data_IF_026078773566
#
_entry.id   IF_026078773566
#
_cell.length_a   1.000
_cell.length_b   1.000
_cell.length_c   1.000
_cell.angle_alpha   90.00
_cell.angle_beta   90.00
_cell.angle_gamma   90.00
#
_symmetry.space_group_name_H-M   'P 1'
#
loop_
_entity.id
_entity.type
_entity.pdbx_description
1 polymer ?
#
# COMPACT_ATOMS: atom_id res chain seq x y z
N UNK A 1 4.28 6.42 -7.29
CA UNK A 1 4.99 5.92 -6.01
C UNK A 1 4.72 4.69 -5.68
N UNK A 2 5.52 4.14 -4.85
CA UNK A 2 5.36 2.26 -4.79
C UNK A 2 5.52 2.06 -3.18
N UNK A 3 4.31 1.45 -2.61
CA UNK A 3 5.35 0.49 -1.54
C UNK A 3 5.40 -0.85 -2.13
N UNK A 4 6.58 -1.12 -1.31
CA UNK A 4 7.51 -2.50 -1.47
C UNK A 4 7.08 -3.49 -0.72
N UNK A 5 6.78 -3.22 0.95
CA UNK A 5 6.35 -4.00 1.93
C UNK A 5 5.47 -3.31 2.64
N UNK A 6 4.47 -4.03 3.63
CA UNK A 6 3.83 -4.35 4.63
C UNK A 6 3.92 -5.28 5.51
N UNK A 7 3.93 -4.91 7.02
CA UNK A 7 4.37 -5.60 8.03
C UNK A 7 3.01 -5.27 8.98
N UNK A 8 3.52 -6.61 10.25
CA UNK A 8 2.10 -5.79 11.39
C UNK A 8 2.48 -4.18 11.79
N UNK A 9 3.36 -3.70 11.78
CA UNK A 9 3.76 -2.34 12.29
C UNK A 9 3.66 -1.28 10.87
N UNK A 10 4.33 -1.73 10.21
CA UNK A 10 4.66 -0.73 9.11
C UNK A 10 4.71 -1.05 7.47
N UNK A 11 4.34 0.01 6.66
CA UNK A 11 4.84 -0.06 5.38
C UNK A 11 5.91 0.35 4.88
N UNK A 12 6.67 -0.23 3.99
CA UNK A 12 8.21 0.31 3.46
C UNK A 12 7.81 1.05 2.08
N UNK A 13 7.08 2.23 2.47
CA UNK A 13 7.26 2.89 0.89
C UNK A 13 8.72 3.65 -0.06
N UNK A 14 9.07 3.26 -1.32
CA UNK A 14 9.85 4.33 -2.23
C UNK A 14 9.29 5.36 -2.88
N UNK A 15 9.81 6.53 -2.29
CA UNK A 15 9.31 7.88 -2.85
C UNK A 15 9.28 8.21 -4.13
N UNK A 16 8.50 7.99 -5.49
CA UNK A 16 8.41 8.01 -6.41
C UNK A 16 8.95 9.38 -7.09
N UNK A 17 9.41 10.36 -6.28
CA UNK A 17 10.28 11.59 -6.57
C UNK A 17 11.77 11.38 -6.70
N UNK A 18 12.33 11.05 -5.36
CA UNK A 18 13.55 11.16 -5.15
C UNK A 18 14.03 9.38 -4.76
N UNK A 19 13.28 8.63 -5.04
CA UNK A 19 13.63 6.63 -4.59
C UNK A 19 14.35 6.63 -3.47
N UNK A 20 14.01 7.51 -2.38
CA UNK A 20 14.32 7.21 -0.86
C UNK A 20 13.44 6.09 -0.09
N UNK A 21 13.65 5.05 0.51
CA UNK A 21 12.93 4.75 1.27
C UNK A 21 12.79 4.78 2.78
N UNK A 22 11.37 5.17 2.61
CA UNK A 22 10.70 5.25 4.03
C UNK A 22 10.25 4.00 5.12
N UNK A 23 10.26 3.90 6.08
CA UNK A 23 9.32 2.87 7.49
C UNK A 23 8.17 3.85 7.27
N UNK A 24 7.27 3.71 7.26
CA UNK A 24 5.91 4.74 8.03
C UNK A 24 4.71 3.56 8.93
N UNK A 25 4.99 4.25 10.20
CA UNK A 25 4.68 3.11 11.26
C UNK A 25 3.00 3.39 11.02
N UNK A 26 1.96 2.31 10.52
CA UNK A 26 0.79 2.11 10.33
C UNK A 26 -0.27 2.88 11.24
N UNK A 27 -0.07 2.92 12.52
CA UNK A 27 -0.24 3.58 12.99
C UNK A 27 -0.48 5.43 13.30
N UNK A 28 0.49 5.54 12.29
CA UNK A 28 0.21 7.06 12.09
C UNK A 28 -0.36 7.42 10.65
N UNK A 29 -0.23 6.77 9.81
CA UNK A 29 -1.55 6.53 9.02
C UNK A 29 -3.41 6.47 8.86
N UNK A 30 -3.80 6.83 8.18
CA UNK A 30 -5.35 6.99 8.16
C UNK A 30 -6.37 6.79 7.21
N UNK A 31 -6.98 6.10 6.86
CA UNK A 31 -8.03 6.42 5.34
C UNK A 31 -8.45 7.29 5.66
N UNK A 32 -8.77 7.55 4.32
CA UNK A 32 -9.97 9.06 4.07
C UNK A 32 -8.93 10.29 4.17
N UNK A 33 -9.31 10.94 3.05
CA UNK A 33 -9.63 12.73 2.79
C UNK A 33 -11.16 13.35 2.64
N UNK A 34 -10.56 14.04 3.13
CA UNK A 34 -12.43 14.88 3.49
C UNK A 34 -11.52 16.62 3.21
N UNK A 35 -12.58 16.61 2.40
CA UNK A 35 -12.50 18.26 1.59
C UNK A 35 -14.18 18.78 1.88
N UNK A 36 -14.79 20.01 2.46
CA UNK A 36 -15.93 20.28 3.02
C UNK A 36 -16.63 19.11 3.52
N UNK A 37 -17.86 19.10 2.85
CA UNK A 37 -18.77 17.30 3.48
C UNK A 37 -18.07 16.61 3.19
N UNK A 38 -17.76 16.26 1.93
CA UNK A 38 -16.93 15.17 0.99
C UNK A 38 -15.87 14.60 1.62
N UNK A 39 -16.17 13.22 1.66
CA UNK A 39 -15.01 12.10 2.00
C UNK A 39 -14.78 11.13 1.39
N UNK A 40 -12.98 10.93 0.44
CA UNK A 40 -13.03 9.71 -0.24
C UNK A 40 -12.52 8.80 0.61
N UNK A 41 -13.41 7.59 0.73
CA UNK A 41 -12.75 6.84 1.87
C UNK A 41 -11.49 5.68 0.82
N UNK A 42 -11.76 6.17 -0.14
CA UNK A 42 -10.66 4.99 -1.20
C UNK A 42 -9.00 5.32 -0.86
N UNK A 43 -8.72 6.64 -0.24
CA UNK A 43 -7.30 7.28 -0.18
C UNK A 43 -6.93 7.38 1.15
N UNK A 44 -5.48 7.00 0.77
CA UNK A 44 -4.55 7.24 2.38
C UNK A 44 -3.19 7.84 1.99
N UNK A 45 -3.78 9.52 2.57
CA UNK A 45 -2.44 10.00 2.68
C UNK A 45 -1.36 9.46 3.30
N UNK A 46 0.08 9.27 2.31
CA UNK A 46 1.27 9.23 3.44
C UNK A 46 2.22 10.53 3.99
N UNK A 47 3.02 10.65 4.93
CA UNK A 47 3.51 11.72 5.53
C UNK A 47 4.57 12.01 4.50
N UNK A 48 4.81 13.54 4.55
CA UNK A 48 5.68 14.29 3.62
C UNK A 48 6.97 13.25 3.35
N UNK A 49 8.04 13.10 2.51
CA UNK A 49 8.58 12.51 2.37
C UNK A 49 10.07 12.85 3.09
N UNK A 50 10.53 12.30 3.89
CA UNK A 50 11.54 13.07 4.75
C UNK A 50 13.14 13.51 3.56
N UNK A 51 13.33 12.59 2.78
CA UNK A 51 14.36 13.64 1.77
C UNK A 51 13.73 14.46 0.94
N UNK A 52 12.77 14.70 0.31
CA UNK A 52 12.90 15.38 -0.39
C UNK A 52 11.20 16.23 -0.27
N UNK A 53 10.34 16.05 0.90
CA UNK A 53 9.37 16.81 1.07
C UNK A 53 8.16 16.35 0.17
N UNK A 54 8.20 15.77 -0.96
CA UNK A 54 7.14 15.18 -1.86
C UNK A 54 5.62 14.49 -0.81
N UNK A 55 5.20 15.10 -1.22
CA UNK A 55 3.22 14.18 -0.41
C UNK A 55 2.79 13.07 -2.00
N UNK A 56 2.85 12.00 -1.22
CA UNK A 56 2.19 11.01 -2.14
C UNK A 56 0.90 10.19 -1.28
N UNK A 57 0.32 9.79 -1.77
CA UNK A 57 -1.73 9.02 -1.54
C UNK A 57 -1.30 7.92 -2.44
N UNK A 58 -1.85 7.07 -1.44
CA UNK A 58 -1.89 5.34 -1.82
C UNK A 58 -4.00 5.85 -2.16
N UNK A 59 -4.22 4.94 -3.62
CA UNK A 59 -5.42 4.67 -3.52
C UNK A 59 -5.97 3.14 -3.79
N UNK A 60 -7.11 2.84 -2.83
CA UNK A 60 -7.36 2.11 -3.00
C UNK A 60 -8.35 1.16 -4.45
N UNK A 61 -7.87 0.21 -4.81
CA UNK A 61 -8.61 -0.11 -6.37
C UNK A 61 -10.18 -0.20 -5.58
N UNK A 62 -10.84 0.47 -6.82
CA UNK A 62 -12.75 0.30 -6.73
C UNK A 62 -13.01 -1.01 -6.83
N UNK A 63 -14.10 -1.23 -6.26
CA UNK A 63 -14.67 -2.72 -5.73
C UNK A 63 -14.83 -4.01 -6.94
N UNK A 64 -15.48 -2.66 -8.27
CA UNK A 64 -15.28 -3.33 -9.48
C UNK A 64 -14.34 -3.68 -10.32
N UNK A 65 -12.88 -3.29 -9.86
CA UNK A 65 -11.95 -3.34 -10.74
C UNK A 65 -11.63 -4.33 -11.43
N UNK A 66 -11.04 -4.64 -12.48
CA UNK A 66 -11.27 -5.71 -13.58
C UNK A 66 -9.77 -6.59 -13.20
N UNK A 67 -9.52 -7.86 -13.46
CA UNK A 67 -8.50 -8.82 -13.57
C UNK A 67 -7.14 -7.37 -14.11
N UNK A 68 -6.27 -7.25 -13.39
CA UNK A 68 -4.76 -6.99 -13.83
C UNK A 68 -4.10 -7.47 -15.33
N UNK A 69 -4.44 -6.54 -16.43
CA UNK A 69 -3.92 -7.05 -17.65
C UNK A 69 -2.15 -8.34 -17.34
N UNK A 70 -1.93 -7.94 -16.41
CA UNK A 70 -0.53 -8.89 -16.21
C UNK A 70 -0.06 -9.43 -14.98
N UNK A 71 -0.79 -10.29 -14.40
CA UNK A 71 -0.75 -10.82 -13.09
C UNK A 71 0.60 -10.98 -12.96
N UNK A 72 1.08 -11.20 -11.56
CA UNK A 72 2.20 -10.87 -10.86
C UNK A 72 3.60 -10.08 -11.64
N UNK A 73 2.97 -8.90 -12.11
CA UNK A 73 3.88 -8.27 -12.12
C UNK A 73 4.08 -6.67 -11.45
N UNK A 74 4.42 -5.94 -11.35
CA UNK A 74 5.07 -5.27 -10.36
C UNK A 74 3.42 -4.46 -9.89
N UNK A 75 3.09 -3.93 -11.21
CA UNK A 75 1.89 -3.15 -10.88
C UNK A 75 0.61 -3.80 -10.37
N UNK A 76 0.71 -5.41 -10.28
CA UNK A 76 -0.32 -6.16 -9.80
C UNK A 76 -0.04 -6.47 -8.22
N UNK A 77 1.20 -6.79 -8.09
CA UNK A 77 1.37 -6.67 -6.64
C UNK A 77 1.51 -5.67 -5.74
N UNK A 78 1.64 -4.38 -6.35
CA UNK A 78 1.31 -3.15 -5.57
C UNK A 78 0.17 -2.69 -5.81
N UNK A 79 -0.56 -3.07 -6.62
CA UNK A 79 -2.42 -2.68 -6.45
C UNK A 79 -2.70 -3.81 -5.14
N UNK A 80 -2.68 -5.37 -5.23
CA UNK A 80 -2.64 -5.72 -4.08
C UNK A 80 -2.26 -5.27 -2.22
N UNK A 81 -0.87 -4.63 -2.75
CA UNK A 81 -0.26 -4.54 -1.61
C UNK A 81 -0.86 -3.10 -0.60
N UNK A 82 -1.57 -2.16 -2.07
CA UNK A 82 -2.25 -1.02 -1.30
C UNK A 82 -3.90 -1.37 -0.93
N UNK A 83 -4.18 -2.44 -1.31
CA UNK A 83 -5.77 -3.16 -1.13
C UNK A 83 -5.22 -3.10 0.55
N UNK A 84 -4.13 -4.03 0.72
CA UNK A 84 -4.06 -4.27 1.84
C UNK A 84 -3.64 -4.11 2.97
N UNK A 85 -3.15 -3.09 2.39
CA UNK A 85 -2.76 -1.64 3.76
C UNK A 85 -4.08 -0.81 4.04
N UNK A 86 -4.75 -0.26 3.39
CA UNK A 86 -6.30 0.30 3.29
C UNK A 86 -7.24 -0.74 4.04
N UNK A 87 -6.75 -2.26 3.83
CA UNK A 87 -7.96 -3.06 4.41
C UNK A 87 -7.17 -3.09 6.04
N UNK A 88 -6.42 -3.42 6.45
CA UNK A 88 -5.72 -3.14 7.53
C UNK A 88 -5.65 -1.96 8.44
N UNK A 89 -6.11 -0.97 7.60
CA UNK A 89 -6.07 0.49 8.55
C UNK A 89 -7.34 0.51 8.79
N UNK A 90 -8.42 0.07 8.26
CA UNK A 90 -9.71 0.24 8.32
C UNK A 90 -10.30 -0.99 9.64
N UNK A 91 -9.57 -2.36 9.71
CA UNK A 91 -9.52 -3.01 10.40
C UNK A 91 -9.09 -2.63 12.04
N UNK A 92 -8.16 -1.72 11.95
CA UNK A 92 -7.83 -1.14 13.45
C UNK A 92 -8.52 -0.05 13.69
N UNK A 93 -9.55 0.64 12.99
CA UNK A 93 -9.96 1.74 12.80
C UNK A 93 -9.18 2.91 12.36
N UNK A 94 -8.57 3.31 11.77
CA UNK A 94 -7.50 4.47 11.50
C UNK A 94 -8.12 4.55 10.18
N UNK A 95 -9.34 5.58 10.62
CA UNK A 95 -10.57 6.24 9.34
C UNK A 95 -10.56 7.38 10.09
N UNK A 96 -10.44 8.35 9.16
CA UNK A 96 -10.51 10.06 9.54
C UNK A 96 -12.30 9.77 10.16
N UNK A 97 -12.71 11.24 11.05
CA UNK A 97 -13.76 11.37 11.88
C UNK A 97 -14.78 11.05 10.58
N UNK A 98 -14.62 11.95 9.70
CA UNK A 98 -16.09 11.70 8.39
C UNK A 98 -16.49 10.33 8.24
N UNK A 99 -15.77 9.35 8.24
CA UNK A 99 -16.06 7.84 8.23
C UNK A 99 -16.52 6.78 8.92
N UNK A 100 -16.64 7.70 10.21
CA UNK A 100 -17.11 6.88 11.39
C UNK A 100 -18.49 7.03 11.76
N UNK A 101 -19.62 6.04 12.22
CA UNK A 101 -20.68 6.85 12.63
C UNK A 101 -20.85 7.39 13.80
N UNK A 102 -22.12 8.16 14.19
CA UNK A 102 -21.95 8.01 15.54
C UNK A 102 -21.32 7.71 17.14
N UNK A 103 -21.79 6.60 16.58
CA UNK A 103 -20.77 5.52 17.78
C UNK A 103 -19.41 5.32 17.31
N UNK A 104 -18.76 6.18 16.91
CA UNK A 104 -17.20 6.09 16.64
C UNK A 104 -16.72 4.56 15.68
N UNK A 105 -18.12 3.55 15.23
CA UNK A 105 -17.87 2.68 14.48
C UNK A 105 -17.44 3.00 13.04
N UNK A 106 -17.05 1.81 12.53
CA UNK A 106 -16.56 1.84 11.05
C UNK A 106 -16.92 0.91 10.25
N UNK A 107 -17.57 1.32 9.11
CA UNK A 107 -18.35 0.27 8.16
C UNK A 107 -17.04 -0.26 7.63
N UNK A 108 -17.41 -1.74 7.74
CA UNK A 108 -16.39 -3.05 7.23
C UNK A 108 -16.33 -2.72 6.00
N UNK A 109 -17.55 -2.67 5.43
CA UNK A 109 -17.60 -3.01 4.09
C UNK A 109 -16.25 -1.36 3.26
N UNK A 110 -16.14 -0.60 4.22
CA UNK A 110 -14.69 0.20 3.53
C UNK A 110 -13.86 -0.24 2.80
N UNK A 111 -13.42 -1.51 3.49
CA UNK A 111 -12.46 -2.59 3.13
C UNK A 111 -12.34 -3.81 2.50
N UNK A 112 -11.63 -3.86 1.08
CA UNK A 112 -11.89 -5.05 0.11
C UNK A 112 -10.58 -5.82 0.54
N UNK A 113 -10.62 -6.53 1.65
CA UNK A 113 -8.81 -7.52 1.95
C UNK A 113 -8.99 -7.87 0.50
N UNK A 114 -7.25 -8.39 0.25
CA UNK A 114 -7.52 -9.41 -1.02
C UNK A 114 -7.41 -10.79 -0.35
N UNK A 115 -8.36 -11.47 -1.14
CA UNK A 115 -8.38 -13.22 -0.82
C UNK A 115 -7.87 -13.41 -0.37
N UNK A 116 -7.51 -14.34 1.05
CA UNK A 116 -6.10 -15.21 1.00
C UNK A 116 -5.64 -16.45 0.57
N UNK A 117 -5.81 -16.82 -0.43
CA UNK A 117 -6.04 -17.61 -1.59
C UNK A 117 -4.67 -16.58 -2.43
N UNK A 118 -4.85 -15.57 -2.92
CA UNK A 118 -4.24 -14.89 -3.89
C UNK A 118 -3.01 -14.45 -2.87
N UNK A 119 -2.98 -14.00 -1.11
CA UNK A 119 -2.23 -13.16 -0.55
C UNK A 119 -1.26 -14.34 -0.39
N UNK A 120 -1.77 -15.68 -0.02
CA UNK A 120 -0.77 -16.66 -0.73
C UNK A 120 -0.06 -17.06 -1.51
N UNK A 121 -0.66 -17.30 -2.47
CA UNK A 121 0.28 -17.33 -4.19
C UNK A 121 0.83 -16.24 -4.46
N UNK A 122 0.74 -15.02 -4.41
CA UNK A 122 1.47 -13.81 -4.57
C UNK A 122 2.43 -12.99 -3.84
N UNK A 123 2.57 -13.74 -3.03
CA UNK A 123 3.28 -13.20 -1.58
C UNK A 123 3.62 -14.25 -0.02
N UNK A 124 4.10 -15.43 -1.04
CA UNK A 124 4.56 -16.55 -0.08
C UNK A 124 5.52 -16.62 1.08
N UNK A 125 6.28 -14.92 0.91
CA UNK A 125 7.43 -14.78 1.99
C UNK A 125 6.87 -13.72 2.62
N UNK A 126 5.58 -13.56 3.16
CA UNK A 126 4.84 -11.85 3.73
C UNK A 126 4.44 -11.22 2.62
N UNK A 127 4.03 -10.00 2.99
CA UNK A 127 3.75 -9.24 2.22
C UNK A 127 4.41 -7.77 1.49
N UNK A 128 5.96 -8.65 0.57
CA UNK A 128 6.69 -7.87 0.06
C UNK A 128 6.48 -8.10 -1.45
N UNK A 129 7.08 -7.32 -1.83
CA UNK A 129 7.58 -7.23 -3.52
C UNK A 129 8.78 -7.36 -3.44
N UNK A 130 9.55 -8.26 -3.47
CA UNK A 130 10.93 -8.40 -3.97
C UNK A 130 11.07 -7.74 -5.18
N UNK A 131 11.50 -6.57 -4.92
CA UNK A 131 12.49 -6.38 -5.70
C UNK A 131 13.72 -6.95 -6.48
N UNK A 132 13.42 -7.40 -7.61
CA UNK A 132 14.28 -8.31 -8.64
C UNK A 132 15.70 -7.40 -8.37
N UNK A 133 17.08 -7.18 -7.97
CA UNK A 133 18.05 -7.07 -8.21
C UNK A 133 18.41 -7.03 -9.45
N UNK A 134 18.66 -5.98 -9.97
CA UNK A 134 19.22 -6.70 -11.71
C UNK A 134 19.97 -7.08 -11.43
N UNK A 135 20.07 -8.52 -12.19
CA UNK A 135 20.82 -9.93 -12.60
C UNK A 135 21.87 -9.27 -13.10
N UNK A 136 22.38 -7.93 -13.29
CA UNK A 136 23.76 -7.21 -13.63
C UNK A 136 24.92 -7.45 -13.09
N UNK A 137 24.75 -8.49 -11.56
CA UNK A 137 25.84 -8.83 -10.83
C UNK A 137 26.04 -10.06 -10.87
N UNK A 138 26.17 -10.92 -11.39
CA UNK A 138 26.54 -12.06 -12.44
C UNK A 138 27.14 -12.15 -13.35
N UNK A 139 27.55 -11.07 -13.65
CA UNK A 139 28.65 -11.77 -15.34
C UNK A 139 30.24 -11.90 -14.04
N UNK A 140 30.36 -13.13 -13.72
CA UNK A 140 31.58 -13.38 -13.51
C UNK A 140 32.39 -12.75 -14.54
N UNK A 141 33.61 -12.70 -13.41
CA UNK A 141 34.97 -11.86 -14.41
C UNK A 141 35.12 -13.69 -14.98
N UNK A 142 35.86 -13.94 -16.45
CA UNK A 142 36.47 -14.45 -16.71
C UNK A 142 38.33 -14.20 -16.92
N UNK A 143 38.23 -14.52 -15.27
CA UNK A 143 40.06 -14.41 -15.50
C UNK A 143 40.75 -14.91 -16.46
N UNK A 144 42.19 -13.90 -16.58
CA UNK A 144 42.62 -14.74 -17.62
C UNK A 144 43.18 -14.53 -18.79
#
# INVERSE_FOLDING_TARGET
MSIHELNATEVLQRCGKCAAENRIVLDSLEVGVARDEQADAAVVPLPACPTCRSTEFLLRSPDAEPAHPAPGSFGHLHRMLVDEVHAELVKRKRVIPLLKDQQGRVDAKLAKPVAAEDVARWFPRGLKIETRLPEAARVKEPGR
#
